data_IF_758602744317
#
_entry.id   IF_758602744317
#
_cell.length_a   1.000
_cell.length_b   1.000
_cell.length_c   1.000
_cell.angle_alpha   90.00
_cell.angle_beta   90.00
_cell.angle_gamma   90.00
#
_symmetry.space_group_name_H-M   'P 1'
#
loop_
_entity.id
_entity.type
_entity.pdbx_description
1 polymer ?
#
# COMPACT_ATOMS: atom_id res chain seq x y z
N UNK A 1 3.67 -21.48 12.68
CA UNK A 1 4.31 -20.38 12.47
C UNK A 1 4.35 -20.82 10.51
N UNK A 2 3.81 -19.10 10.42
CA UNK A 2 3.44 -18.39 9.49
C UNK A 2 4.14 -18.11 8.62
N UNK A 3 5.43 -18.81 7.75
CA UNK A 3 6.52 -18.32 7.30
C UNK A 3 6.10 -18.15 5.58
N UNK A 4 6.33 -16.58 5.00
CA UNK A 4 6.29 -16.45 3.44
C UNK A 4 7.59 -16.94 2.58
N UNK A 5 7.21 -17.60 2.06
CA UNK A 5 8.28 -18.02 0.74
C UNK A 5 8.96 -17.27 0.39
N UNK A 6 9.94 -16.87 0.37
CA UNK A 6 10.60 -15.96 -0.78
C UNK A 6 10.44 -16.00 -1.77
N UNK A 7 9.96 -16.65 -2.42
CA UNK A 7 10.08 -16.77 -3.92
C UNK A 7 8.80 -16.67 -4.69
N UNK A 8 7.28 -16.98 -3.47
CA UNK A 8 5.97 -16.67 -4.13
C UNK A 8 5.61 -15.54 -3.49
N UNK A 9 6.25 -14.94 -2.33
CA UNK A 9 5.30 -13.90 -1.45
C UNK A 9 4.34 -13.90 -0.47
N UNK A 10 3.93 -15.20 -0.46
CA UNK A 10 2.65 -15.94 0.01
C UNK A 10 3.37 -16.80 0.98
N UNK A 11 2.28 -17.06 2.34
CA UNK A 11 2.24 -18.19 3.14
C UNK A 11 1.96 -19.53 2.94
N UNK A 12 1.99 -20.27 3.31
CA UNK A 12 1.34 -21.59 3.20
C UNK A 12 -0.43 -22.00 3.55
N UNK A 13 -0.45 -21.08 4.39
CA UNK A 13 -1.91 -20.96 4.50
C UNK A 13 -2.42 -19.66 3.68
N UNK A 14 -2.28 -19.14 2.89
CA UNK A 14 -2.49 -18.18 1.91
C UNK A 14 -3.08 -18.62 0.66
N UNK A 15 -1.75 -19.90 0.34
CA UNK A 15 -1.85 -20.83 -0.76
C UNK A 15 -3.28 -21.90 -0.69
N UNK A 16 -3.33 -22.51 0.99
CA UNK A 16 -4.54 -23.05 1.45
C UNK A 16 -5.94 -23.04 1.40
N UNK A 17 -5.84 -22.07 2.27
CA UNK A 17 -7.29 -20.96 2.79
C UNK A 17 -7.80 -20.19 2.36
N UNK A 18 -7.02 -19.35 2.12
CA UNK A 18 -6.44 -17.68 0.79
C UNK A 18 -6.46 -16.71 1.72
N UNK A 19 -6.34 -17.24 3.27
CA UNK A 19 -5.95 -16.23 4.16
C UNK A 19 -4.77 -16.78 5.35
N UNK A 20 -4.47 -15.47 5.94
CA UNK A 20 -3.47 -15.94 6.82
C UNK A 20 -4.18 -16.23 7.99
N UNK A 21 -3.59 -17.06 8.80
CA UNK A 21 -4.43 -17.26 10.07
C UNK A 21 -4.25 -16.14 10.89
N UNK A 22 -5.42 -16.05 11.57
CA UNK A 22 -5.63 -14.49 12.49
C UNK A 22 -5.08 -15.84 13.84
N UNK A 23 -4.12 -15.42 14.30
CA UNK A 23 -3.76 -15.65 15.84
C UNK A 23 -5.26 -14.95 16.92
N UNK A 24 -5.98 -15.39 17.65
CA UNK A 24 -7.02 -15.11 18.48
C UNK A 24 -5.93 -14.49 19.50
N UNK A 25 -5.78 -13.17 19.61
CA UNK A 25 -5.01 -12.35 20.40
C UNK A 25 -5.49 -12.80 22.04
N UNK A 26 -5.16 -12.66 23.13
CA UNK A 26 -5.37 -13.06 24.42
C UNK A 26 -6.69 -12.14 24.67
N UNK A 27 -7.51 -12.49 25.27
CA UNK A 27 -8.43 -11.46 25.86
C UNK A 27 -7.95 -10.89 26.62
N UNK A 28 -7.00 -9.56 26.42
CA UNK A 28 -6.07 -9.06 27.80
C UNK A 28 -7.25 -7.67 27.95
N UNK A 29 -8.02 -7.89 29.28
CA UNK A 29 -8.50 -6.56 29.99
C UNK A 29 -7.51 -5.65 29.82
N UNK A 30 -7.37 -4.66 28.87
CA UNK A 30 -6.17 -3.41 28.80
C UNK A 30 -7.32 -2.59 29.40
N UNK A 31 -6.20 -2.26 30.82
CA UNK A 31 -6.85 -1.07 31.43
C UNK A 31 -7.51 0.31 30.66
N UNK A 32 -8.90 0.97 30.87
CA UNK A 32 -9.62 1.83 30.22
C UNK A 32 -8.38 3.03 30.86
N UNK A 33 -7.58 3.44 29.71
CA UNK A 33 -6.84 4.87 29.48
C UNK A 33 -8.23 5.57 30.12
N UNK A 34 -8.49 6.60 30.21
CA UNK A 34 -8.85 7.87 30.24
C UNK A 34 -9.52 7.89 28.99
N UNK A 35 -10.58 8.09 28.79
CA UNK A 35 -11.50 8.22 27.61
C UNK A 35 -10.74 9.51 27.04
N UNK A 36 -10.04 9.69 25.99
CA UNK A 36 -10.22 10.99 25.21
C UNK A 36 -11.77 11.71 25.52
N UNK A 37 -11.78 12.60 25.52
CA UNK A 37 -12.78 13.85 25.07
C UNK A 37 -13.16 13.69 23.61
N UNK A 38 -14.52 13.43 23.48
CA UNK A 38 -15.28 13.01 22.25
C UNK A 38 -14.36 14.49 21.18
N UNK A 39 -14.55 15.32 22.53
CA UNK A 39 -13.75 16.77 20.96
C UNK A 39 -12.47 16.62 21.16
N UNK A 40 -11.76 16.29 21.90
CA UNK A 40 -10.82 16.13 21.87
C UNK A 40 -9.72 14.95 20.57
N UNK A 41 -10.76 13.96 20.73
CA UNK A 41 -10.59 13.29 19.17
C UNK A 41 -11.03 13.48 18.08
N UNK A 42 -12.44 14.32 17.99
CA UNK A 42 -12.66 14.73 16.58
C UNK A 42 -11.69 15.76 16.04
N UNK A 43 -11.13 16.30 17.12
CA UNK A 43 -10.33 17.44 16.63
C UNK A 43 -8.93 16.84 16.13
N UNK A 44 -8.07 16.05 16.72
CA UNK A 44 -6.98 14.92 15.90
C UNK A 44 -7.37 14.32 14.90
N UNK A 45 -8.91 14.02 14.64
CA UNK A 45 -8.93 12.85 13.65
C UNK A 45 -8.94 14.04 12.41
N UNK A 46 -9.85 15.92 12.21
CA UNK A 46 -9.77 16.42 11.31
C UNK A 46 -8.15 16.99 11.27
N UNK A 47 -7.10 16.94 12.25
CA UNK A 47 -5.94 16.84 12.01
C UNK A 47 -5.52 16.25 11.47
N UNK A 48 -5.33 15.01 11.50
CA UNK A 48 -4.88 13.46 10.98
C UNK A 48 -5.46 13.41 9.38
N UNK A 49 -7.18 14.09 9.43
CA UNK A 49 -7.00 13.64 7.90
C UNK A 49 -6.23 14.79 6.88
N UNK A 50 -6.48 16.04 7.68
CA UNK A 50 -5.59 17.27 6.85
C UNK A 50 -4.45 16.84 6.36
N UNK A 51 -3.33 16.26 6.99
CA UNK A 51 -2.27 15.81 7.23
C UNK A 51 -2.11 14.83 6.13
N UNK A 52 -3.03 13.67 6.26
CA UNK A 52 -3.05 12.57 5.18
C UNK A 52 -3.52 13.01 3.39
N UNK A 53 -4.20 14.52 3.31
CA UNK A 53 -4.32 15.12 2.04
C UNK A 53 -2.84 15.55 1.68
N UNK A 54 -2.23 16.25 2.54
CA UNK A 54 -1.01 16.72 2.16
C UNK A 54 0.27 15.96 2.11
N UNK A 55 0.35 15.08 2.69
CA UNK A 55 0.71 13.65 2.36
C UNK A 55 0.68 13.12 0.67
N UNK A 56 -0.53 12.71 0.54
CA UNK A 56 -1.56 12.33 -0.69
C UNK A 56 -0.76 13.69 -2.29
N UNK A 57 -1.34 14.84 -1.87
CA UNK A 57 -0.43 15.49 -2.22
C UNK A 57 0.69 15.30 -2.78
N UNK A 58 1.47 15.18 -1.95
CA UNK A 58 3.37 15.44 -2.41
C UNK A 58 3.38 14.11 -2.87
N UNK A 59 3.24 12.92 -2.65
CA UNK A 59 3.29 11.56 -3.11
C UNK A 59 2.37 11.59 -4.83
N UNK A 60 1.51 12.47 -5.48
CA UNK A 60 0.82 12.44 -6.34
C UNK A 60 1.83 13.44 -7.21
N UNK A 61 2.68 14.38 -6.67
CA UNK A 61 3.70 15.40 -7.32
C UNK A 61 4.53 14.43 -7.42
N UNK A 62 5.56 14.07 -6.82
CA UNK A 62 6.59 13.22 -6.70
C UNK A 62 6.48 12.07 -7.55
N UNK A 63 5.10 11.19 -7.80
CA UNK A 63 4.80 10.15 -8.81
C UNK A 63 4.87 10.77 -10.33
N UNK A 64 4.02 11.77 -10.34
CA UNK A 64 3.83 12.68 -11.63
C UNK A 64 5.33 12.90 -12.12
N UNK A 65 5.81 13.60 -11.30
CA UNK A 65 7.41 13.87 -11.69
C UNK A 65 8.19 12.56 -12.09
N UNK A 66 8.48 11.75 -10.99
CA UNK A 66 9.46 10.76 -11.99
C UNK A 66 8.98 9.98 -12.92
N UNK A 67 7.39 9.72 -13.05
CA UNK A 67 6.71 8.83 -14.06
C UNK A 67 7.43 9.46 -15.32
N UNK A 68 7.28 10.91 -15.38
CA UNK A 68 7.30 11.51 -16.68
C UNK A 68 8.97 11.73 -16.74
N UNK A 69 9.54 12.12 -16.09
CA UNK A 69 11.26 12.22 -16.53
C UNK A 69 11.34 10.74 -17.09
N UNK A 70 10.86 9.69 -17.67
CA UNK A 70 11.60 8.65 -18.63
C UNK A 70 10.21 8.94 -19.49
N UNK A 71 9.23 9.74 -19.61
CA UNK A 71 8.27 9.43 -20.70
C UNK A 71 8.98 10.57 -22.02
N UNK A 72 9.42 9.79 -22.73
CA UNK A 72 9.53 10.57 -24.18
C UNK A 72 8.40 10.75 -24.85
N UNK A 73 8.56 12.32 -25.30
CA UNK A 73 7.14 12.76 -26.56
C UNK A 73 7.90 11.73 -27.60
N UNK A 74 8.90 11.02 -28.03
CA UNK A 74 8.75 10.02 -29.37
C UNK A 74 8.48 8.97 -28.81
N UNK A 75 7.76 8.34 -29.54
CA UNK A 75 7.20 7.07 -29.05
C UNK A 75 8.31 6.74 -30.32
N UNK A 76 8.88 5.82 -30.49
CA UNK A 76 9.99 5.26 -31.23
C UNK A 76 9.45 4.40 -32.32
N UNK A 77 8.33 4.42 -32.45
CA UNK A 77 7.22 3.21 -32.69
C UNK A 77 6.39 3.29 -34.08
N UNK A 78 6.15 2.96 -35.50
CA UNK A 78 5.13 3.37 -36.31
C UNK A 78 3.75 2.20 -36.50
N UNK A 79 3.27 2.88 -37.06
CA UNK A 79 1.59 1.84 -37.11
C UNK A 79 2.59 0.77 -37.96
N UNK A 80 2.55 -0.32 -37.88
CA UNK A 80 3.28 -1.74 -38.66
C UNK A 80 4.50 -2.09 -38.02
N UNK A 81 5.52 -1.52 -37.29
CA UNK A 81 6.73 -1.95 -36.91
C UNK A 81 5.90 -3.24 -35.87
N UNK A 82 7.22 -4.27 -36.08
CA UNK A 82 7.49 -5.67 -35.18
C UNK A 82 8.21 -5.09 -34.27
N UNK A 83 7.60 -5.53 -32.77
CA UNK A 83 8.41 -5.25 -31.73
C UNK A 83 8.58 -6.66 -30.82
N UNK A 84 9.54 -6.81 -30.02
CA UNK A 84 9.71 -8.04 -29.48
C UNK A 84 9.49 -8.00 -28.28
N UNK A 85 8.32 -8.57 -27.76
CA UNK A 85 8.20 -8.81 -26.60
C UNK A 85 8.86 -9.80 -25.74
N UNK A 86 9.73 -8.94 -24.31
CA UNK A 86 10.36 -10.03 -23.19
C UNK A 86 9.48 -9.92 -22.24
N UNK A 87 8.82 -11.69 -21.61
CA UNK A 87 8.47 -11.74 -20.60
C UNK A 87 9.15 -12.07 -20.24
N UNK A 88 10.17 -11.87 -19.02
CA UNK A 88 10.65 -12.41 -18.20
C UNK A 88 9.11 -13.29 -17.41
N UNK A 89 9.38 -14.65 -16.94
CA UNK A 89 8.78 -15.23 -15.84
C UNK A 89 9.73 -15.48 -14.05
#
# INVERSE_FOLDING_TARGET
>A
MNTVSSATGFSGFQLHLGTSPRLILPIVKEPMDEVESPVQFMEQLTGDVGSAMDNLLEAKVTQAHHTNKHCTDAFPYWVGDLVWLSSKN
#
